data_IF_963723276513
#
_entry.id   IF_963723276513
#
_cell.length_a   1.000
_cell.length_b   1.000
_cell.length_c   1.000
_cell.angle_alpha   90.00
_cell.angle_beta   90.00
_cell.angle_gamma   90.00
#
_symmetry.space_group_name_H-M   'P 1'
#
loop_
_entity.id
_entity.type
_entity.pdbx_description
1 polymer ?
#
# COMPACT_ATOMS: atom_id res chain seq x y z
N UNK A 1 4.46 -16.50 11.25
CA UNK A 1 5.80 -15.76 11.50
C UNK A 1 6.95 -16.31 10.53
N UNK A 2 7.34 -17.27 10.80
CA UNK A 2 8.11 -18.24 9.91
C UNK A 2 8.44 -18.01 8.05
N UNK A 3 6.73 -17.60 7.56
CA UNK A 3 6.79 -16.99 6.63
C UNK A 3 7.32 -15.82 5.86
N UNK A 4 8.17 -14.78 7.28
CA UNK A 4 8.54 -13.43 6.35
C UNK A 4 9.79 -13.91 6.41
N UNK A 5 10.38 -13.54 4.86
CA UNK A 5 12.18 -14.18 4.70
C UNK A 5 13.05 -13.07 4.96
N UNK A 6 12.87 -11.53 4.96
CA UNK A 6 13.38 -10.64 5.56
C UNK A 6 12.46 -9.55 5.97
N UNK A 7 13.55 -8.92 6.93
CA UNK A 7 13.21 -7.85 7.37
C UNK A 7 13.92 -6.65 7.57
N UNK A 8 13.45 -5.51 6.42
CA UNK A 8 14.60 -4.27 6.14
C UNK A 8 13.81 -3.32 6.67
N UNK A 9 14.81 -2.33 7.57
CA UNK A 9 14.86 -0.95 8.09
C UNK A 9 14.87 0.38 7.27
N UNK A 10 13.65 0.96 7.61
CA UNK A 10 13.18 2.30 6.39
C UNK A 10 12.85 3.04 7.21
N UNK A 11 13.44 4.89 7.86
CA UNK A 11 13.29 5.82 8.41
C UNK A 11 14.68 5.65 9.60
N UNK A 12 15.01 6.73 9.63
CA UNK A 12 15.93 7.00 11.05
C UNK A 12 15.84 6.70 12.53
N UNK A 13 13.98 7.26 12.54
CA UNK A 13 13.56 6.17 13.87
C UNK A 13 14.01 4.76 14.32
N UNK A 14 14.38 4.02 12.87
CA UNK A 14 14.70 2.71 13.32
C UNK A 14 16.35 2.48 13.77
N UNK A 15 16.85 3.71 13.70
CA UNK A 15 18.41 3.15 14.62
C UNK A 15 17.98 3.10 15.93
N UNK A 16 16.67 3.40 16.25
CA UNK A 16 16.56 3.42 17.89
C UNK A 16 17.15 1.78 18.70
N UNK A 17 17.96 1.30 19.20
CA UNK A 17 18.43 0.26 19.56
C UNK A 17 17.15 -0.42 20.48
N UNK A 18 16.07 0.21 21.05
CA UNK A 18 14.94 -0.13 21.32
C UNK A 18 14.00 -0.92 20.24
N UNK A 19 13.90 0.01 19.43
CA UNK A 19 12.97 -0.21 18.12
C UNK A 19 13.54 -1.79 17.28
N UNK A 20 14.56 -1.98 17.76
CA UNK A 20 15.37 -2.97 17.00
C UNK A 20 15.59 -4.36 18.00
N UNK A 21 15.35 -4.31 19.11
CA UNK A 21 15.44 -4.76 19.79
C UNK A 21 13.84 -5.72 20.18
N UNK A 22 12.86 -4.88 19.80
CA UNK A 22 11.62 -5.48 20.08
C UNK A 22 11.11 -6.05 18.63
N UNK A 23 11.32 -5.51 17.46
CA UNK A 23 11.39 -6.34 16.39
C UNK A 23 12.45 -7.58 15.73
N UNK A 24 13.46 -7.67 16.70
CA UNK A 24 13.94 -8.74 16.47
C UNK A 24 13.20 -10.02 17.49
N UNK A 25 13.23 -9.38 18.88
CA UNK A 25 12.04 -10.36 19.70
C UNK A 25 10.85 -10.54 18.94
N UNK A 26 9.55 -9.57 18.71
CA UNK A 26 8.81 -9.95 17.39
C UNK A 26 8.62 -11.32 16.44
N UNK A 27 10.22 -11.10 15.78
CA UNK A 27 10.45 -12.20 15.07
C UNK A 27 10.87 -13.06 15.62
N UNK A 28 11.07 -13.33 16.50
CA UNK A 28 11.54 -14.77 17.22
C UNK A 28 13.63 -14.98 17.07
N UNK A 29 14.05 -13.84 17.00
CA UNK A 29 15.55 -13.48 16.98
C UNK A 29 16.16 -12.99 15.76
N UNK A 30 14.99 -13.17 14.85
CA UNK A 30 15.34 -12.77 13.39
C UNK A 30 16.80 -11.85 13.20
N UNK A 31 17.58 -11.84 12.39
CA UNK A 31 18.18 -10.59 12.14
C UNK A 31 17.53 -9.80 11.30
N UNK A 32 17.99 -8.24 11.33
CA UNK A 32 17.42 -7.24 10.73
C UNK A 32 18.32 -7.00 9.69
N UNK A 33 17.96 -6.93 8.41
CA UNK A 33 18.69 -6.16 7.21
C UNK A 33 18.74 -4.49 7.50
N UNK A 34 20.60 -4.72 7.46
CA UNK A 34 20.84 -3.60 7.81
C UNK A 34 21.90 -2.87 6.83
N UNK A 35 21.76 -3.91 5.50
CA UNK A 35 22.49 -3.72 4.14
C UNK A 35 22.38 -2.20 3.43
N UNK A 36 21.29 -1.64 3.86
CA UNK A 36 20.90 -0.66 3.36
C UNK A 36 21.03 0.55 3.89
N UNK A 37 21.21 1.64 3.69
CA UNK A 37 21.00 2.91 4.47
C UNK A 37 19.80 3.51 4.96
N UNK A 38 19.04 3.30 5.89
CA UNK A 38 17.64 3.25 6.35
C UNK A 38 17.28 4.56 5.82
N UNK A 39 17.82 5.94 5.98
CA UNK A 39 17.32 7.09 5.47
C UNK A 39 17.62 7.70 4.15
N UNK A 40 18.37 6.77 3.49
CA UNK A 40 18.13 6.63 2.19
C UNK A 40 17.39 5.29 1.05
N UNK A 41 17.40 4.55 1.65
CA UNK A 41 16.57 3.25 1.41
C UNK A 41 14.83 3.28 0.18
N UNK A 42 14.31 4.42 0.56
CA UNK A 42 13.19 5.05 -0.07
C UNK A 42 13.40 6.19 -1.49
N UNK A 43 14.59 6.93 -1.25
CA UNK A 43 14.91 7.64 -2.28
C UNK A 43 15.81 6.52 -3.47
N UNK A 44 16.45 5.42 -2.95
CA UNK A 44 17.23 4.69 -4.46
C UNK A 44 16.17 3.77 -5.14
N UNK A 45 15.04 3.34 -4.49
CA UNK A 45 13.64 2.65 -4.91
C UNK A 45 13.07 3.38 -5.59
N UNK A 46 12.89 5.18 -5.29
CA UNK A 46 12.01 5.67 -6.38
C UNK A 46 13.08 6.15 -7.48
N UNK A 47 14.22 6.41 -7.37
CA UNK A 47 15.06 6.18 -8.45
C UNK A 47 15.32 5.45 -9.65
N UNK A 48 15.56 3.80 -8.55
CA UNK A 48 15.55 2.79 -9.76
C UNK A 48 13.96 2.92 -10.85
N UNK A 49 13.02 2.76 -9.75
CA UNK A 49 11.43 2.76 -10.38
C UNK A 49 11.53 3.45 -11.99
N UNK A 50 12.20 5.37 -11.72
CA UNK A 50 12.03 6.26 -12.53
C UNK A 50 13.09 5.55 -13.47
N UNK A 51 13.97 5.34 -13.24
CA UNK A 51 15.23 5.00 -14.45
C UNK A 51 14.21 4.00 -15.09
N UNK A 52 13.39 3.00 -14.65
CA UNK A 52 12.80 1.67 -15.47
C UNK A 52 11.76 2.41 -16.07
N UNK A 53 11.19 3.41 -15.47
CA UNK A 53 10.22 3.99 -16.41
C UNK A 53 10.57 4.97 -17.47
N UNK A 54 11.50 5.51 -17.29
CA UNK A 54 12.07 6.43 -18.00
C UNK A 54 13.15 5.62 -19.42
N UNK A 55 13.20 4.51 -19.04
CA UNK A 55 14.26 3.89 -20.03
C UNK A 55 15.67 4.03 -20.08
N UNK A 56 15.96 4.86 -19.38
CA UNK A 56 17.30 5.15 -18.63
C UNK A 56 18.31 3.90 -18.10
N UNK A 57 17.78 3.05 -17.51
CA UNK A 57 18.28 1.90 -17.09
C UNK A 57 18.71 0.63 -18.35
N UNK A 58 17.59 0.82 -18.90
CA UNK A 58 18.20 0.00 -20.24
C UNK A 58 19.20 0.33 -21.16
N UNK A 59 19.13 2.26 -21.26
CA UNK A 59 20.93 2.32 -21.85
C UNK A 59 21.75 2.35 -21.04
N UNK A 60 22.05 1.78 -20.02
CA UNK A 60 23.45 1.72 -19.10
C UNK A 60 23.69 1.13 -19.34
N UNK A 61 22.99 -0.16 -19.96
CA UNK A 61 23.98 -1.87 -20.89
C UNK A 61 24.14 -2.44 -19.42
N UNK A 62 24.62 -4.23 -19.33
CA UNK A 62 24.91 -4.95 -18.24
C UNK A 62 23.90 -5.74 -17.78
N UNK A 63 24.14 -5.42 -16.40
CA UNK A 63 22.78 -6.39 -15.42
C UNK A 63 21.93 -5.46 -15.35
N UNK A 64 22.26 -4.33 -15.16
CA UNK A 64 21.06 -3.10 -14.53
C UNK A 64 20.23 -2.94 -16.11
N UNK A 65 20.33 -3.53 -17.51
CA UNK A 65 19.27 -3.47 -18.23
C UNK A 65 18.61 -4.68 -18.00
N UNK A 66 19.05 -5.82 -17.64
CA UNK A 66 18.18 -6.57 -17.62
C UNK A 66 17.29 -6.62 -16.48
N UNK A 67 17.62 -5.87 -15.25
CA UNK A 67 16.66 -5.43 -13.59
C UNK A 67 15.52 -4.30 -14.25
N UNK A 68 15.87 -3.62 -15.66
CA UNK A 68 14.53 -2.85 -15.93
C UNK A 68 13.49 -3.50 -17.10
N UNK A 69 14.22 -5.03 -17.53
CA UNK A 69 12.58 -5.57 -18.02
C UNK A 69 11.92 -6.60 -17.28
N UNK A 70 12.42 -7.29 -16.20
CA UNK A 70 11.83 -8.41 -15.18
C UNK A 70 11.25 -7.20 -14.16
N UNK A 71 11.46 -5.92 -13.59
CA UNK A 71 10.69 -5.65 -12.16
C UNK A 71 9.51 -5.74 -12.61
N UNK A 72 8.60 -6.20 -12.02
CA UNK A 72 7.03 -4.98 -12.38
C UNK A 72 6.51 -5.36 -10.53
N UNK A 73 5.72 -3.85 -10.73
CA UNK A 73 5.38 -3.26 -9.47
C UNK A 73 4.36 -3.43 -9.77
N UNK A 74 3.57 -3.71 -8.80
CA UNK A 74 2.56 -4.38 -8.12
C UNK A 74 1.91 -3.73 -6.95
N UNK A 75 1.22 -2.76 -6.90
CA UNK A 75 0.54 -1.80 -6.23
C UNK A 75 -1.06 -1.90 -5.76
N UNK A 76 -1.70 -1.43 -4.39
CA UNK A 76 -2.85 -2.34 -3.82
C UNK A 76 -3.05 -0.91 -3.11
N UNK A 77 -4.27 -1.02 -2.95
CA UNK A 77 -5.49 0.17 -2.34
C UNK A 77 -5.09 0.05 -0.79
N UNK A 78 -4.50 1.00 -0.11
CA UNK A 78 -4.31 1.14 1.58
C UNK A 78 -5.13 0.48 2.56
N UNK A 79 -6.64 1.74 2.61
CA UNK A 79 -7.35 1.14 2.96
C UNK A 79 -8.86 1.16 2.12
N UNK A 80 -10.08 0.11 2.72
CA UNK A 80 -11.27 0.07 1.89
C UNK A 80 -12.10 1.52 1.42
N UNK A 81 -12.19 1.08 0.11
CA UNK A 81 -12.99 2.54 -0.45
C UNK A 81 -14.46 2.43 -0.22
N UNK A 82 -15.60 2.97 -0.38
CA UNK A 82 -17.07 2.90 -0.22
C UNK A 82 -17.76 4.37 0.07
N UNK A 83 -18.83 4.15 -0.27
CA UNK A 83 -19.76 4.88 -0.09
C UNK A 83 -20.80 4.81 1.35
N UNK A 84 -21.75 5.85 1.90
CA UNK A 84 -22.45 5.80 3.38
C UNK A 84 -23.66 5.54 2.39
N UNK A 85 -24.29 4.55 3.14
CA UNK A 85 -25.74 3.84 3.05
C UNK A 85 -26.41 4.28 4.19
N UNK A 86 -28.04 4.53 3.66
CA UNK A 86 -28.78 4.17 4.97
C UNK A 86 -28.37 3.69 6.26
N UNK A 87 -28.61 4.58 7.54
CA UNK A 87 -28.07 4.44 8.84
C UNK A 87 -26.61 4.65 8.88
N UNK A 88 -25.86 5.23 8.69
CA UNK A 88 -24.56 5.83 8.56
C UNK A 88 -23.81 4.32 8.74
N UNK A 89 -23.74 3.69 7.79
CA UNK A 89 -23.26 2.38 7.27
C UNK A 89 -22.21 2.61 6.30
N UNK A 90 -20.89 2.26 6.16
CA UNK A 90 -20.37 2.47 5.10
C UNK A 90 -20.42 1.27 4.29
N UNK A 91 -20.79 0.91 3.29
CA UNK A 91 -20.57 0.12 1.97
C UNK A 91 -19.26 -0.09 1.18
N UNK A 92 -18.39 -0.71 1.63
CA UNK A 92 -17.42 -1.08 0.47
C UNK A 92 -17.30 -1.53 -0.88
N UNK A 93 -16.82 -0.75 -1.72
CA UNK A 93 -16.81 -1.36 -2.96
C UNK A 93 -15.64 -1.24 -3.05
N UNK A 94 -14.49 -0.85 -3.31
CA UNK A 94 -13.36 -1.35 -2.98
C UNK A 94 -12.27 -1.46 -2.16
N UNK A 95 -11.92 -2.93 -1.69
CA UNK A 95 -11.49 -3.54 -0.43
C UNK A 95 -9.70 -3.19 -0.66
N UNK A 96 -9.50 -2.95 0.73
CA UNK A 96 -7.87 -2.58 0.69
C UNK A 96 -7.43 -4.14 0.21
N UNK A 97 -6.12 -3.81 -0.07
CA UNK A 97 -5.05 -4.44 -0.69
C UNK A 97 -5.76 -5.36 -2.34
N UNK A 98 -6.62 -4.37 -2.49
CA UNK A 98 -6.85 -4.50 -3.86
C UNK A 98 -5.67 -3.84 -5.15
N UNK A 99 -5.27 -5.08 -5.80
CA UNK A 99 -4.52 -4.26 -6.67
C UNK A 99 -5.02 -3.33 -7.66
N UNK A 100 -4.07 -2.33 -7.72
CA UNK A 100 -4.17 -1.27 -8.70
C UNK A 100 -3.55 -1.21 -10.03
N UNK A 101 -4.08 -1.36 -11.37
CA UNK A 101 -5.51 -0.07 -11.66
C UNK A 101 -6.51 -1.27 -11.48
N UNK A 102 -7.44 -0.65 -10.72
CA UNK A 102 -8.69 -1.59 -10.78
C UNK A 102 -9.97 -0.66 -11.16
N UNK A 103 -11.22 -1.05 -10.92
CA UNK A 103 -12.40 -0.78 -11.50
C UNK A 103 -13.46 -1.53 -10.65
N UNK A 104 -14.47 -1.33 -9.66
CA UNK A 104 -15.50 -1.85 -9.22
C UNK A 104 -16.96 -0.93 -9.29
N UNK A 105 -17.66 -1.55 -9.32
CA UNK A 105 -18.69 -1.05 -9.39
C UNK A 105 -20.12 -1.88 -8.51
N UNK A 106 -20.91 -1.33 -7.90
CA UNK A 106 -22.15 -1.85 -7.50
C UNK A 106 -23.70 -1.07 -7.61
N UNK A 107 -24.52 -1.69 -7.20
CA UNK A 107 -26.02 -1.52 -7.60
C UNK A 107 -26.54 -0.93 -6.74
N UNK A 108 -26.94 0.54 -6.12
CA UNK A 108 -28.01 0.52 -4.75
C UNK A 108 -28.65 1.76 -5.62
N UNK A 109 -30.11 1.38 -4.59
CA UNK A 109 -31.46 2.55 -4.92
C UNK A 109 -31.92 3.17 -3.39
N UNK A 110 -32.97 3.76 -4.08
CA UNK A 110 -33.20 5.12 -3.07
C UNK A 110 -33.79 4.57 -1.88
N UNK A 111 -33.86 5.19 -0.83
CA UNK A 111 -34.29 4.54 0.33
C UNK A 111 -36.18 4.91 0.51
N UNK A 112 -36.55 6.05 0.00
CA UNK A 112 -37.89 6.53 0.15
C UNK A 112 -38.24 6.13 -0.94
N UNK A 113 -39.91 6.16 -1.53
CA UNK A 113 -41.00 6.86 -2.47
C UNK A 113 -40.65 7.71 -2.76
N UNK A 114 -40.58 8.25 -4.25
CA UNK A 114 -40.17 9.67 -4.83
C UNK A 114 -39.33 9.99 -4.75
N UNK A 115 -38.27 9.25 -3.73
CA UNK A 115 -36.82 10.07 -4.10
C UNK A 115 -36.13 10.64 -4.82
N UNK A 116 -36.25 12.15 -5.69
CA UNK A 116 -35.31 12.63 -6.85
C UNK A 116 -33.64 12.97 -7.33
N UNK A 117 -33.36 12.35 -5.65
CA UNK A 117 -32.08 13.02 -5.06
C UNK A 117 -31.08 11.97 -4.71
N UNK A 118 -30.34 11.54 -4.64
CA UNK A 118 -29.22 10.52 -3.61
C UNK A 118 -28.08 11.59 -3.26
N UNK A 119 -27.46 11.73 -2.35
CA UNK A 119 -25.95 11.99 -2.22
C UNK A 119 -25.31 10.94 -2.09
N UNK A 120 -23.79 10.75 -2.54
CA UNK A 120 -22.84 9.93 -2.69
C UNK A 120 -21.99 10.43 -2.14
N UNK A 121 -21.81 10.23 -0.98
CA UNK A 121 -20.41 10.66 0.21
C UNK A 121 -19.22 9.26 -0.08
N UNK A 122 -18.20 9.86 -0.32
CA UNK A 122 -17.66 8.67 -0.41
C UNK A 122 -16.37 8.43 0.62
N UNK A 123 -16.15 7.30 1.58
CA UNK A 123 -15.02 7.11 2.41
C UNK A 123 -14.00 6.40 2.50
N UNK A 124 -12.96 6.37 2.86
CA UNK A 124 -12.24 5.58 3.17
C UNK A 124 -11.80 5.29 4.46
N UNK A 125 -11.55 3.99 4.93
CA UNK A 125 -11.34 3.44 6.09
C UNK A 125 -11.79 2.24 6.31
N UNK A 126 -11.93 1.21 7.31
CA UNK A 126 -11.84 0.11 8.01
C UNK A 126 -13.41 0.04 9.05
N UNK A 127 -13.57 1.03 9.39
CA UNK A 127 -14.52 1.13 10.57
C UNK A 127 -16.06 1.33 9.65
N UNK A 128 -16.93 0.44 10.01
CA UNK A 128 -18.18 -0.11 9.66
C UNK A 128 -19.39 0.97 10.07
N UNK A 129 -19.42 1.49 10.60
CA UNK A 129 -20.37 3.16 10.72
C UNK A 129 -19.38 4.44 10.40
N UNK A 130 -19.65 5.49 9.56
CA UNK A 130 -19.08 6.87 9.72
C UNK A 130 -19.76 7.95 10.49
N UNK A 131 -20.04 7.29 11.56
CA UNK A 131 -20.56 8.45 12.70
C UNK A 131 -18.78 8.91 13.16
N UNK A 132 -18.92 10.39 13.63
CA UNK A 132 -17.72 10.47 14.30
C UNK A 132 -17.40 9.92 15.62
#
# INVERSE_FOLDING_TARGET
>A
KDQIDDIVLVGGSTRVPKIRQMLSELFGGKELCASINPDEAVAYGAAVQAGVLGGGLAAAGGALAKASSELVLMDVVPLSLGIETTGRVMSTIVKRNTAIPCRKSDTFTTEEDWQTEIDVVVYEGERASVDA
#
